data_IF_893537031553
#
_entry.id   IF_893537031553
#
_cell.length_a   1.000
_cell.length_b   1.000
_cell.length_c   1.000
_cell.angle_alpha   90.00
_cell.angle_beta   90.00
_cell.angle_gamma   90.00
#
_symmetry.space_group_name_H-M   'P 1'
#
loop_
_entity.id
_entity.type
_entity.pdbx_description
1 polymer ?
#
# COMPACT_ATOMS: atom_id res chain seq x y z
N UNK A 1 -17.02 -12.89 -2.63
CA UNK A 1 -15.86 -12.68 -2.88
C UNK A 1 -15.10 -11.53 -1.93
N UNK A 2 -14.17 -12.17 -1.16
CA UNK A 2 -13.40 -10.83 -0.60
C UNK A 2 -12.63 -10.25 -2.01
N UNK A 3 -12.89 -8.56 -2.09
CA UNK A 3 -11.71 -7.79 -2.56
C UNK A 3 -10.90 -7.44 -1.81
N UNK A 4 -9.70 -8.19 -3.27
CA UNK A 4 -7.93 -7.94 -2.07
C UNK A 4 -7.11 -6.96 -2.71
N UNK A 5 -6.58 -6.09 -2.42
CA UNK A 5 -5.51 -4.83 -2.94
C UNK A 5 -4.29 -4.84 -2.69
N UNK A 6 -3.39 -5.03 -3.43
CA UNK A 6 -2.09 -4.68 -3.14
C UNK A 6 -1.76 -2.85 -3.43
N UNK A 7 -1.52 -2.54 -1.99
CA UNK A 7 -1.38 -1.01 -1.91
C UNK A 7 0.01 -0.27 -2.39
N UNK A 8 0.78 -0.50 -3.30
CA UNK A 8 2.11 -0.17 -3.64
C UNK A 8 2.18 1.27 -3.43
N UNK A 9 3.67 1.89 -3.50
CA UNK A 9 4.21 3.35 -3.72
C UNK A 9 4.80 3.73 -4.92
N UNK A 10 4.79 4.63 -5.47
CA UNK A 10 6.16 5.07 -6.20
C UNK A 10 6.93 4.91 -5.48
N UNK A 11 7.56 4.96 -4.82
CA UNK A 11 8.71 5.41 -3.89
C UNK A 11 8.25 5.39 -1.79
N UNK A 12 9.22 5.12 -1.08
CA UNK A 12 9.10 5.75 -0.02
C UNK A 12 8.53 6.80 0.47
N UNK A 13 7.37 7.19 1.68
CA UNK A 13 7.34 8.48 2.14
C UNK A 13 6.29 8.86 0.96
N UNK A 14 5.73 8.30 0.41
CA UNK A 14 4.32 9.12 -0.73
C UNK A 14 3.16 8.76 0.01
N UNK A 15 2.65 8.44 1.43
CA UNK A 15 1.50 8.30 1.94
C UNK A 15 0.81 6.95 1.77
N UNK A 16 1.66 5.76 1.85
CA UNK A 16 0.64 4.91 1.33
C UNK A 16 -0.22 4.11 2.49
N UNK A 17 0.32 4.13 4.07
CA UNK A 17 0.13 3.94 4.89
C UNK A 17 -1.61 5.10 4.90
N UNK A 18 -1.28 6.26 5.01
CA UNK A 18 -2.20 7.21 4.55
C UNK A 18 -3.62 6.80 3.76
N UNK A 19 -3.02 6.46 2.37
CA UNK A 19 -3.90 6.00 1.32
C UNK A 19 -4.34 4.87 1.64
N UNK A 20 -3.87 3.71 2.29
CA UNK A 20 -4.59 2.85 2.70
C UNK A 20 -5.87 2.47 3.72
N UNK A 21 -5.25 3.43 4.74
CA UNK A 21 -6.52 3.89 5.67
C UNK A 21 -7.53 4.57 5.33
N UNK A 22 -7.20 5.51 3.97
CA UNK A 22 -8.64 6.15 3.63
C UNK A 22 -9.41 5.52 2.59
N UNK A 23 -8.69 4.65 1.70
CA UNK A 23 -9.27 3.49 1.29
C UNK A 23 -10.26 2.81 1.71
N UNK A 24 -9.86 2.07 2.53
CA UNK A 24 -10.44 1.37 4.20
C UNK A 24 -11.45 1.98 4.65
N UNK A 25 -11.35 3.32 4.90
CA UNK A 25 -12.58 4.11 5.77
C UNK A 25 -13.84 4.41 4.48
N UNK A 26 -13.45 4.49 2.83
CA UNK A 26 -14.27 5.11 2.22
C UNK A 26 -14.68 3.26 1.54
N UNK A 27 -14.23 1.94 1.97
CA UNK A 27 -15.04 1.00 1.83
C UNK A 27 -15.82 0.58 2.95
N UNK A 28 -15.18 1.22 4.04
CA UNK A 28 -16.31 0.95 5.58
C UNK A 28 -17.56 2.12 5.36
N UNK A 29 -17.30 3.07 4.76
CA UNK A 29 -18.59 3.65 4.26
C UNK A 29 -19.46 3.37 3.35
N UNK A 30 -19.62 2.51 3.00
CA UNK A 30 -20.27 1.55 1.97
C UNK A 30 -20.66 0.26 2.66
N UNK A 31 -20.34 -0.02 3.83
CA UNK A 31 -21.14 -1.05 4.48
C UNK A 31 -20.40 -2.10 4.39
N UNK A 32 -19.20 -2.14 3.73
CA UNK A 32 -17.68 -3.20 3.98
C UNK A 32 -17.53 -3.65 5.18
N UNK A 33 -16.99 -4.95 5.66
CA UNK A 33 -15.71 -5.05 6.59
C UNK A 33 -14.51 -4.96 6.03
N UNK A 34 -13.67 -4.35 6.58
CA UNK A 34 -12.10 -4.07 6.04
C UNK A 34 -11.20 -4.71 7.00
N UNK A 35 -10.06 -5.18 6.12
CA UNK A 35 -8.69 -5.85 6.70
C UNK A 35 -8.14 -5.27 6.09
N UNK A 36 -6.58 -5.38 7.22
CA UNK A 36 -5.30 -4.95 6.29
C UNK A 36 -4.23 -5.90 6.96
N UNK A 37 -3.12 -5.91 6.07
CA UNK A 37 -1.65 -6.52 6.51
C UNK A 37 -0.58 -5.76 5.75
N UNK A 38 0.14 -5.54 6.59
CA UNK A 38 1.72 -5.41 6.46
C UNK A 38 2.78 -6.14 6.59
N UNK A 39 2.56 -7.04 5.43
CA UNK A 39 3.54 -8.19 5.77
C UNK A 39 4.89 -8.15 6.24
N UNK A 40 5.64 -6.78 6.17
CA UNK A 40 6.92 -6.64 6.30
C UNK A 40 6.88 -4.89 6.84
N UNK A 41 7.38 -5.12 7.74
CA UNK A 41 7.67 -3.47 8.40
C UNK A 41 8.84 -4.01 8.74
N UNK A 42 9.82 -2.35 8.60
CA UNK A 42 11.12 -2.01 9.60
C UNK A 42 10.91 -0.24 9.78
N UNK A 43 11.80 -0.26 10.83
CA UNK A 43 11.88 0.63 12.03
C UNK A 43 10.51 1.07 12.81
N UNK A 44 10.41 -0.16 13.63
CA UNK A 44 9.50 -0.96 14.54
C UNK A 44 10.57 -0.29 16.07
N UNK A 45 9.40 0.44 17.14
CA UNK A 45 10.08 0.13 18.32
C UNK A 45 10.69 -0.86 18.63
N UNK A 46 10.99 -0.26 20.26
CA UNK A 46 11.67 -1.58 20.65
C UNK A 46 11.06 -1.94 21.38
N UNK A 47 9.23 -2.18 21.19
CA UNK A 47 7.96 -3.30 21.48
C UNK A 47 8.06 -4.45 20.31
N UNK A 48 8.72 -3.55 19.66
CA UNK A 48 8.11 -4.50 18.11
C UNK A 48 6.71 -3.80 17.05
N UNK A 49 6.35 -2.85 17.59
CA UNK A 49 5.37 -2.01 16.89
C UNK A 49 5.92 -1.02 16.12
N UNK A 50 5.57 -0.73 14.61
CA UNK A 50 5.21 -0.24 13.71
C UNK A 50 4.37 0.82 13.32
N UNK A 51 4.78 2.28 13.49
CA UNK A 51 3.29 3.28 13.21
C UNK A 51 2.43 3.15 12.08
N UNK A 52 3.00 2.70 10.81
CA UNK A 52 2.18 2.47 9.71
C UNK A 52 0.97 1.00 9.48
N UNK A 53 1.51 -0.26 11.02
CA UNK A 53 0.61 -1.07 11.26
C UNK A 53 0.04 -0.93 12.27
N UNK A 54 -0.06 0.01 13.28
CA UNK A 54 -0.94 0.62 14.43
C UNK A 54 -2.10 1.49 13.41
N UNK A 55 -1.52 2.12 12.58
CA UNK A 55 -2.74 3.25 11.52
C UNK A 55 -3.72 2.15 10.93
N UNK A 56 -3.22 1.36 10.39
CA UNK A 56 -3.52 0.58 9.51
C UNK A 56 -4.87 -0.46 10.39
N UNK A 57 -4.21 -0.84 11.81
CA UNK A 57 -5.07 -1.41 12.98
C UNK A 57 -6.47 -0.15 13.06
N UNK A 58 -6.09 0.40 13.48
CA UNK A 58 -7.00 1.84 13.80
C UNK A 58 -8.18 2.19 12.85
N UNK A 59 -7.58 2.27 11.31
CA UNK A 59 -8.72 1.82 10.19
C UNK A 59 -9.33 1.22 9.63
N UNK A 60 -8.88 0.10 9.94
CA UNK A 60 -9.96 -1.02 9.30
C UNK A 60 -10.69 -1.44 10.85
N UNK A 61 -12.19 -2.39 10.11
CA UNK A 61 -13.34 -3.06 10.95
C UNK A 61 -13.20 -4.47 11.34
N UNK A 62 -12.40 -5.22 10.93
CA UNK A 62 -11.67 -6.44 11.69
C UNK A 62 -11.40 -6.34 12.52
N UNK A 63 -11.39 -7.20 13.88
CA UNK A 63 -10.32 -7.18 14.79
C UNK A 63 -9.75 -8.41 14.72
N UNK A 64 -8.50 -7.91 14.28
CA UNK A 64 -7.03 -8.67 14.43
C UNK A 64 -5.76 -8.11 15.33
N UNK A 65 -5.08 -9.67 15.72
CA UNK A 65 -4.27 -9.35 16.49
C UNK A 65 -2.90 -8.24 15.70
N UNK A 66 -2.15 -7.30 16.20
CA UNK A 66 -0.74 -7.47 15.79
C UNK A 66 -0.24 -8.00 15.07
N UNK A 67 0.17 -9.33 15.39
CA UNK A 67 1.15 -10.14 14.78
C UNK A 67 0.42 -10.66 13.19
N UNK A 68 -1.03 -10.37 13.26
CA UNK A 68 -1.43 -10.69 11.95
C UNK A 68 -1.67 -9.76 10.98
N UNK A 69 -1.48 -8.09 11.32
CA UNK A 69 -1.64 -7.29 10.29
C UNK A 69 0.31 -6.97 10.50
N UNK A 70 0.88 -7.03 11.67
CA UNK A 70 2.46 -7.01 10.90
C UNK A 70 3.22 -8.36 11.31
N UNK A 71 3.05 -9.17 10.70
CA UNK A 71 3.91 -10.51 11.16
C UNK A 71 5.93 -10.17 11.21
N UNK A 72 6.24 -9.49 10.46
CA UNK A 72 7.55 -9.61 10.21
C UNK A 72 7.73 -7.56 10.56
N UNK A 73 8.10 -7.84 11.61
CA UNK A 73 8.60 -6.67 12.55
C UNK A 73 9.93 -6.24 12.47
N UNK A 74 10.61 -5.68 12.02
CA UNK A 74 12.44 -5.12 11.82
C UNK A 74 12.48 -4.25 12.66
N UNK A 75 13.22 -3.88 13.48
CA UNK A 75 14.02 -2.78 14.31
C UNK A 75 14.41 -1.81 13.22
N UNK A 76 15.29 -2.09 12.54
CA UNK A 76 16.37 -0.99 11.53
C UNK A 76 15.22 -0.14 10.72
N UNK A 77 15.20 0.96 10.75
CA UNK A 77 14.35 1.68 9.46
C UNK A 77 15.09 2.06 8.36
N UNK A 78 15.60 0.42 7.66
CA UNK A 78 16.28 0.39 6.47
C UNK A 78 15.67 -0.31 5.71
N UNK A 79 16.17 -0.16 4.45
CA UNK A 79 15.54 -1.55 3.34
C UNK A 79 15.23 -2.78 4.31
N UNK A 80 14.25 -3.53 3.72
CA UNK A 80 13.61 -5.00 4.68
C UNK A 80 14.60 -5.77 4.64
N UNK A 81 15.17 -6.31 3.43
CA UNK A 81 16.34 -7.27 3.39
C UNK A 81 17.90 -7.10 4.12
N UNK A 82 18.08 -5.41 4.80
CA UNK A 82 19.18 -5.12 5.19
C UNK A 82 19.06 -5.68 6.70
N UNK A 83 17.52 -4.92 7.14
CA UNK A 83 17.18 -5.49 8.45
C UNK A 83 16.72 -6.75 9.01
N UNK A 84 16.67 -7.61 8.08
CA UNK A 84 16.14 -8.84 7.81
C UNK A 84 17.14 -9.52 8.31
N UNK A 85 18.07 -9.47 7.48
CA UNK A 85 20.09 -9.81 7.82
C UNK A 85 20.58 -9.36 9.26
N UNK A 86 20.58 -8.27 9.57
CA UNK A 86 20.75 -7.55 10.87
C UNK A 86 20.26 -7.96 11.92
N UNK A 87 18.71 -8.50 11.52
CA UNK A 87 18.21 -9.46 12.92
C UNK A 87 18.22 -10.83 12.64
N UNK A 88 19.20 -11.38 11.68
CA UNK A 88 18.99 -13.00 11.74
C UNK A 88 18.47 -13.38 11.40
N UNK A 89 17.27 -12.61 10.29
CA UNK A 89 15.92 -13.44 9.69
C UNK A 89 16.06 -13.34 8.58
N UNK A 90 15.39 -14.46 7.72
CA UNK A 90 15.34 -14.77 6.14
C UNK A 90 14.23 -14.59 6.11
N UNK A 91 14.14 -13.68 4.92
CA UNK A 91 12.37 -13.47 4.28
C UNK A 91 12.33 -13.73 2.87
N UNK A 92 10.90 -14.65 2.93
CA UNK A 92 10.74 -15.36 1.80
C UNK A 92 9.42 -15.33 1.24
N UNK A 93 8.88 -14.59 -0.21
CA UNK A 93 7.64 -14.58 -0.78
C UNK A 93 6.54 -15.27 -0.16
N UNK A 94 7.05 -16.58 -0.28
CA UNK A 94 6.08 -18.14 -0.30
C UNK A 94 5.81 -17.69 1.08
N UNK A 95 6.49 -17.35 1.83
CA UNK A 95 5.51 -17.57 3.78
C UNK A 95 5.13 -15.95 3.51
N UNK A 96 5.72 -14.63 3.32
CA UNK A 96 4.72 -13.91 3.21
C UNK A 96 3.37 -14.22 2.99
N UNK A 97 3.17 -14.74 1.89
CA UNK A 97 1.78 -14.98 1.13
C UNK A 97 1.36 -16.16 1.81
N UNK A 98 1.55 -16.98 2.71
CA UNK A 98 0.92 -18.01 3.63
C UNK A 98 0.51 -16.53 4.78
N UNK A 99 1.14 -15.99 4.99
CA UNK A 99 0.59 -14.94 6.07
C UNK A 99 -0.75 -13.93 5.65
N UNK A 100 -0.31 -13.11 4.39
CA UNK A 100 -1.44 -12.68 3.90
C UNK A 100 -2.68 -13.80 3.41
N UNK A 101 -2.53 -14.91 2.82
CA UNK A 101 -3.70 -15.76 2.87
C UNK A 101 -4.58 -15.74 4.00
N UNK A 102 -3.52 -16.17 5.45
CA UNK A 102 -4.31 -16.15 6.81
C UNK A 102 -5.46 -14.42 6.97
N UNK A 103 -5.24 -13.84 6.68
CA UNK A 103 -5.71 -12.38 6.70
C UNK A 103 -6.64 -12.53 5.66
N UNK A 104 -6.51 -12.81 4.40
CA UNK A 104 -7.71 -12.99 3.50
C UNK A 104 -9.07 -13.94 3.68
N UNK A 105 -8.71 -14.90 4.92
CA UNK A 105 -9.80 -15.79 5.55
C UNK A 105 -10.34 -15.27 6.23
N UNK A 106 -9.90 -13.77 6.85
CA UNK A 106 -11.29 -13.11 7.43
C UNK A 106 -12.58 -13.16 6.94
N UNK A 107 -13.40 -12.03 8.11
CA UNK A 107 -14.74 -12.33 7.16
C UNK A 107 -14.15 -10.42 7.04
N UNK A 108 -13.53 -10.12 5.96
CA UNK A 108 -12.91 -8.82 5.65
C UNK A 108 -14.13 -9.24 4.03
N UNK A 109 -14.49 -7.83 3.55
CA UNK A 109 -14.84 -7.72 2.05
C UNK A 109 -14.05 -7.35 1.71
N UNK A 110 -13.37 -6.57 2.39
CA UNK A 110 -12.42 -5.23 1.50
C UNK A 110 -10.87 -5.70 1.97
N UNK A 111 -9.81 -6.07 1.70
CA UNK A 111 -8.61 -6.13 2.21
C UNK A 111 -7.74 -5.30 1.55
N UNK A 112 -6.73 -4.64 2.49
CA UNK A 112 -5.76 -4.13 1.91
C UNK A 112 -4.25 -5.05 2.07
N UNK A 113 -3.26 -5.12 1.05
CA UNK A 113 -2.27 -5.53 1.62
C UNK A 113 -0.98 -4.35 0.95
N UNK A 114 -0.49 -4.17 2.32
CA UNK A 114 0.35 -2.34 2.16
C UNK A 114 1.73 -3.01 1.96
N UNK A 115 1.89 -2.68 0.70
CA UNK A 115 4.00 -2.34 0.43
C UNK A 115 5.07 -1.87 1.42
N UNK A 116 6.01 -2.30 1.16
CA UNK A 116 7.34 -1.56 1.88
C UNK A 116 7.41 -0.30 0.47
N UNK A 117 8.50 0.70 0.93
CA UNK A 117 8.99 1.31 -0.25
C UNK A 117 8.28 1.84 -1.28
N UNK A 118 8.50 1.18 -2.87
CA UNK A 118 8.57 1.41 -3.89
C UNK A 118 7.93 -0.35 -4.04
N UNK A 119 7.76 -0.45 -5.40
CA UNK A 119 7.38 -1.76 -6.34
C UNK A 119 8.70 -2.91 -5.89
N UNK A 120 10.35 -2.43 -6.55
CA UNK A 120 10.94 -3.27 -6.30
C UNK A 120 11.75 -3.67 -4.84
N UNK A 121 11.49 -3.43 -4.10
CA UNK A 121 12.38 -3.56 -2.84
C UNK A 121 12.24 -4.67 -2.59
N UNK A 122 13.99 -5.01 -2.35
CA UNK A 122 14.42 -6.34 -2.09
C UNK A 122 13.86 -6.88 -0.40
N UNK A 123 14.02 -8.42 -0.08
CA UNK A 123 13.58 -9.15 0.41
C UNK A 123 14.45 -9.68 0.72
N UNK A 124 14.91 -10.38 -0.13
CA UNK A 124 16.24 -11.19 0.18
C UNK A 124 16.52 -11.31 -1.54
N UNK A 125 18.26 -11.94 -1.74
CA UNK A 125 18.73 -11.44 -3.08
C UNK A 125 18.52 -11.90 -4.20
N UNK A 126 17.53 -12.76 -4.36
CA UNK A 126 16.41 -13.29 -5.38
C UNK A 126 14.78 -12.68 -5.49
N UNK A 127 14.22 -12.08 -4.41
CA UNK A 127 13.32 -12.08 -4.34
C UNK A 127 12.85 -10.58 -3.92
N UNK A 128 11.73 -9.61 -4.16
CA UNK A 128 11.20 -8.34 -3.78
C UNK A 128 9.69 -8.55 -3.05
N UNK A 129 9.09 -7.62 -2.79
CA UNK A 129 7.77 -7.08 -2.07
C UNK A 129 6.94 -7.33 -3.16
N UNK A 130 7.85 -7.38 -4.94
CA UNK A 130 6.43 -7.40 -5.41
C UNK A 130 6.04 -8.80 -6.06
N UNK A 131 6.99 -9.96 -5.22
CA UNK A 131 6.88 -11.03 -5.62
C UNK A 131 5.74 -11.72 -5.20
N UNK A 132 5.94 -11.08 -3.55
CA UNK A 132 4.33 -11.36 -2.76
C UNK A 132 2.97 -10.98 -3.64
N UNK A 133 2.77 -9.97 -4.12
CA UNK A 133 1.64 -9.51 -5.05
C UNK A 133 1.66 -10.47 -6.12
N UNK A 134 2.18 -10.58 -6.88
CA UNK A 134 2.79 -11.72 -7.65
C UNK A 134 1.96 -12.96 -7.42
N UNK A 135 2.31 -13.72 -6.44
CA UNK A 135 2.32 -15.50 -6.06
C UNK A 135 0.63 -14.96 -5.66
N UNK A 136 0.16 -13.78 -5.04
CA UNK A 136 -0.85 -13.82 -4.54
C UNK A 136 -1.79 -13.44 -5.69
N UNK A 137 -1.87 -12.91 -7.15
CA UNK A 137 -2.40 -12.64 -8.05
C UNK A 137 -3.55 -11.70 -7.94
N UNK A 138 -3.25 -10.96 -7.12
CA UNK A 138 -4.00 -9.58 -6.52
C UNK A 138 -3.81 -8.44 -7.21
N UNK A 139 -5.09 -7.74 -7.64
CA UNK A 139 -4.53 -6.46 -8.35
C UNK A 139 -3.71 -5.29 -7.47
N UNK A 140 -3.51 -4.27 -8.12
CA UNK A 140 -2.37 -3.44 -7.88
C UNK A 140 -2.93 -2.02 -7.46
N UNK A 141 -3.08 -1.15 -6.32
CA UNK A 141 -3.64 0.39 -6.14
C UNK A 141 -1.96 0.92 -5.76
N UNK A 142 -1.80 1.71 -7.01
CA UNK A 142 -0.66 2.68 -6.74
C UNK A 142 -0.66 4.29 -6.46
N UNK A 143 0.27 3.90 -5.49
CA UNK A 143 0.15 5.85 -4.45
C UNK A 143 1.14 6.33 -5.33
N UNK A 144 0.90 7.58 -5.83
CA UNK A 144 1.80 8.37 -6.50
C UNK A 144 1.79 9.96 -5.78
N UNK A 145 2.97 10.04 -5.28
CA UNK A 145 3.42 11.01 -4.26
C UNK A 145 4.01 12.20 -5.13
N UNK A 146 2.89 12.94 -5.11
CA UNK A 146 2.95 14.48 -6.26
C UNK A 146 4.12 15.12 -5.68
N UNK A 147 5.28 15.00 -6.04
CA UNK A 147 6.12 15.76 -6.10
C UNK A 147 7.11 15.58 -7.75
N UNK A 148 7.61 16.89 -8.16
CA UNK A 148 8.85 16.33 -8.67
C UNK A 148 9.48 15.06 -9.15
N UNK A 149 9.09 14.73 -10.67
CA UNK A 149 9.53 13.81 -10.79
C UNK A 149 8.77 12.11 -10.64
N UNK A 150 7.67 12.60 -10.17
CA UNK A 150 6.21 11.91 -9.90
C UNK A 150 5.59 10.53 -11.63
N UNK A 151 6.13 11.58 -12.21
CA UNK A 151 5.10 11.16 -13.82
C UNK A 151 6.61 10.28 -14.33
N UNK A 152 7.57 10.11 -14.21
CA UNK A 152 8.89 8.88 -14.44
C UNK A 152 8.44 8.32 -13.62
N UNK A 153 8.25 8.43 -11.85
CA UNK A 153 8.01 7.19 -11.34
C UNK A 153 6.95 6.17 -10.96
N UNK A 154 5.73 7.05 -11.30
CA UNK A 154 3.96 6.29 -11.70
C UNK A 154 4.46 5.80 -13.19
N UNK A 155 5.48 5.87 -14.14
CA UNK A 155 5.35 5.29 -15.58
C UNK A 155 6.05 3.75 -15.30
N UNK A 156 7.58 3.68 -14.86
CA UNK A 156 8.26 3.08 -14.35
C UNK A 156 7.98 2.08 -13.68
N UNK A 157 6.91 2.56 -12.43
CA UNK A 157 6.00 1.36 -11.59
C UNK A 157 5.29 1.09 -12.25
N UNK A 158 3.86 1.78 -12.71
CA UNK A 158 3.23 1.11 -13.60
C UNK A 158 3.79 -0.39 -14.94
N UNK A 159 4.61 0.68 -15.36
CA UNK A 159 5.50 -0.94 -16.68
C UNK A 159 5.86 -1.98 -15.79
N UNK A 160 6.65 -2.01 -14.46
CA UNK A 160 6.76 -3.25 -13.96
C UNK A 160 6.07 -3.93 -13.48
N UNK A 161 4.58 -3.57 -13.15
CA UNK A 161 3.70 -4.01 -12.45
C UNK A 161 2.90 -5.20 -13.39
N UNK A 162 2.60 -4.42 -14.95
CA UNK A 162 2.53 -4.93 -16.13
C UNK A 162 3.45 -6.24 -16.50
N UNK A 163 4.82 -5.54 -17.08
CA UNK A 163 5.37 -7.01 -16.73
C UNK A 163 5.34 -7.83 -16.15
N UNK A 164 5.37 -7.92 -14.56
CA UNK A 164 5.09 -8.80 -13.45
C UNK A 164 3.90 -9.71 -13.94
N UNK A 165 3.39 -9.52 -14.73
CA UNK A 165 1.77 -9.86 -15.76
C UNK A 165 0.65 -9.77 -13.96
N UNK A 166 0.50 -8.73 -13.23
CA UNK A 166 -0.47 -8.19 -12.56
C UNK A 166 -1.35 -7.03 -13.28
N UNK A 167 -2.50 -6.86 -12.95
CA UNK A 167 -3.19 -5.61 -13.47
C UNK A 167 -2.95 -4.63 -12.56
N UNK A 168 -2.28 -3.11 -12.97
CA UNK A 168 -2.37 -2.16 -12.62
C UNK A 168 -4.40 -1.66 -12.24
N UNK A 169 -4.45 -2.31 -11.14
CA UNK A 169 -6.32 -1.72 -11.12
C UNK A 169 -6.55 -0.52 -11.04
N UNK A 170 -5.23 0.26 -10.19
CA UNK A 170 -5.97 1.95 -9.93
C UNK A 170 -5.15 2.42 -9.68
N UNK A 171 -5.36 3.94 -9.64
CA UNK A 171 -4.01 4.65 -8.69
C UNK A 171 -5.08 5.75 -7.76
N UNK A 172 -4.05 6.85 -6.80
CA UNK A 172 -4.15 7.23 -6.01
C UNK A 172 -2.86 8.68 -6.19
N UNK A 173 -3.35 9.73 -6.67
CA UNK A 173 -2.73 10.67 -6.35
C UNK A 173 -3.09 11.72 -5.25
N UNK A 174 -1.69 11.82 -3.98
CA UNK A 174 -1.45 12.01 -2.68
C UNK A 174 -0.11 13.13 -2.58
N UNK A 175 -0.55 13.87 -1.76
CA UNK A 175 -0.13 15.09 -1.84
C UNK A 175 1.01 14.91 -0.68
N UNK A 176 2.05 14.94 -0.16
CA UNK A 176 2.52 14.28 1.14
C UNK A 176 3.09 15.48 1.85
N UNK A 177 2.87 16.74 1.20
CA UNK A 177 3.30 17.80 1.37
C UNK A 177 2.94 19.08 1.04
N UNK A 178 3.42 19.98 0.87
CA UNK A 178 2.60 21.38 0.27
C UNK A 178 2.84 21.04 -1.25
N UNK A 179 1.25 21.81 -1.95
CA UNK A 179 1.06 21.35 -3.47
C UNK A 179 2.47 21.82 -4.42
N UNK A 180 2.58 21.14 -5.31
CA UNK A 180 4.04 21.19 -6.47
C UNK A 180 3.20 21.84 -7.23
N UNK A 181 4.67 22.73 -7.92
CA UNK A 181 3.88 23.43 -9.20
C UNK A 181 3.55 22.84 -10.47
N UNK A 182 2.55 23.10 -10.64
CA UNK A 182 1.79 22.81 -11.90
C UNK A 182 1.07 21.30 -11.77
N UNK A 183 1.03 21.03 -10.47
CA UNK A 183 -0.15 19.70 -9.93
C UNK A 183 -1.38 19.86 -11.02
N UNK A 184 -1.70 20.35 -11.93
CA UNK A 184 -3.16 20.10 -12.57
C UNK A 184 -2.03 19.35 -13.57
N UNK A 185 -1.35 20.11 -14.47
CA UNK A 185 -0.91 19.45 -15.85
C UNK A 185 -0.04 17.83 -15.22
N UNK A 186 0.65 18.47 -14.12
CA UNK A 186 0.81 16.75 -13.57
C UNK A 186 0.05 15.85 -13.81
N UNK A 187 -1.07 16.01 -13.23
CA UNK A 187 -2.12 15.06 -12.82
C UNK A 187 -2.91 14.38 -14.32
N UNK A 188 -2.99 15.91 -14.97
CA UNK A 188 -3.57 15.39 -16.24
C UNK A 188 -2.82 14.36 -17.20
N UNK A 189 -1.77 15.20 -17.46
CA UNK A 189 -0.31 14.18 -17.73
C UNK A 189 -0.80 12.36 -17.24
N UNK A 190 -0.49 12.12 -16.27
CA UNK A 190 -0.66 11.03 -15.43
C UNK A 190 -2.24 10.18 -15.98
N UNK A 191 -3.55 11.09 -15.60
CA UNK A 191 -4.24 10.49 -16.29
C UNK A 191 -4.46 9.79 -17.69
N UNK A 192 -3.74 10.60 -18.25
CA UNK A 192 -3.63 10.09 -19.73
C UNK A 192 -2.44 9.14 -19.90
N UNK A 193 -1.43 8.99 -18.98
CA UNK A 193 -0.28 7.69 -19.51
C UNK A 193 -0.70 6.75 -18.46
N UNK A 194 -1.26 7.03 -17.51
CA UNK A 194 -1.05 5.21 -16.50
C UNK A 194 -2.92 4.34 -17.39
N UNK A 195 -2.28 3.33 -17.41
CA UNK A 195 -3.72 2.32 -18.33
C UNK A 195 -4.28 2.04 -16.88
N UNK A 196 -4.76 3.23 -16.11
CA UNK A 196 -5.75 2.61 -15.07
C UNK A 196 -6.73 4.14 -14.27
N UNK A 197 -7.56 3.56 -13.75
CA UNK A 197 -8.34 4.75 -13.71
C UNK A 197 -7.90 5.45 -12.29
N UNK A 198 -7.66 6.98 -11.92
CA UNK A 198 -7.58 7.57 -10.99
C UNK A 198 -8.58 7.26 -10.01
N UNK A 199 -8.50 7.33 -8.73
CA UNK A 199 -9.15 6.91 -7.68
C UNK A 199 -9.46 8.36 -7.35
N UNK A 200 -8.70 9.01 -7.21
CA UNK A 200 -8.89 10.62 -6.81
C UNK A 200 -7.32 11.12 -6.48
N UNK A 201 -7.30 12.51 -6.11
CA UNK A 201 -6.21 13.12 -5.94
C UNK A 201 -6.74 13.75 -4.17
N UNK A 202 -5.75 13.85 -3.41
CA UNK A 202 -5.46 13.38 -1.74
C UNK A 202 -4.68 14.93 -1.52
N UNK A 203 -5.38 15.65 -1.07
CA UNK A 203 -4.95 16.97 -0.47
C UNK A 203 -3.81 16.79 0.70
N UNK A 204 -2.92 17.55 0.44
CA UNK A 204 -2.13 17.13 2.06
C UNK A 204 -2.70 17.90 3.23
N UNK A 205 -3.08 16.85 4.26
CA UNK A 205 -3.59 17.35 5.31
C UNK A 205 -2.83 16.98 6.61
N UNK A 206 -2.85 18.24 7.11
CA UNK A 206 -2.11 18.61 8.14
C UNK A 206 -1.95 17.62 9.54
N UNK A 207 -3.48 17.85 9.78
CA UNK A 207 -3.89 17.07 10.55
C UNK A 207 -4.95 15.81 10.15
N UNK A 208 -4.02 14.82 9.66
CA UNK A 208 -4.47 13.60 8.71
C UNK A 208 -6.07 12.91 9.76
N UNK A 209 -6.60 12.86 9.00
CA UNK A 209 -7.61 12.01 9.33
C UNK A 209 -8.07 11.55 7.89
N UNK A 210 -8.33 10.42 8.14
CA UNK A 210 -8.61 8.47 7.16
C UNK A 210 -10.05 8.90 6.66
N UNK A 211 -10.63 9.00 7.25
CA UNK A 211 -12.12 9.86 6.73
C UNK A 211 -12.11 10.76 6.09
N UNK A 212 -11.64 11.97 6.26
CA UNK A 212 -11.73 13.07 5.80
C UNK A 212 -11.06 12.94 4.20
N UNK A 213 -9.82 11.82 4.40
CA UNK A 213 -9.01 11.78 3.19
C UNK A 213 -10.24 10.85 2.05
N UNK A 214 -10.24 10.19 2.86
CA UNK A 214 -11.71 9.35 2.25
C UNK A 214 -12.21 10.00 1.40
N UNK A 215 -13.10 11.24 1.30
CA UNK A 215 -13.84 11.82 0.61
C UNK A 215 -13.65 12.35 -0.74
N UNK A 216 -11.92 12.14 -0.59
CA UNK A 216 -11.53 12.52 -2.12
C UNK A 216 -11.23 11.07 -2.81
N UNK A 217 -11.60 10.47 -2.23
CA UNK A 217 -11.34 8.53 -3.37
C UNK A 217 -12.61 8.30 -3.45
N UNK A 218 -12.92 7.64 -5.01
CA UNK A 218 -14.05 6.65 -5.50
C UNK A 218 -13.57 5.54 -5.54
N UNK A 219 -14.18 4.53 -4.55
CA UNK A 219 -13.91 3.27 -4.93
C UNK A 219 -15.14 2.61 -5.21
N UNK A 220 -16.11 3.84 -5.75
CA UNK A 220 -16.88 1.96 -6.25
C UNK A 220 -16.65 1.17 -7.26
N UNK A 221 -16.23 0.99 -8.16
CA UNK A 221 -15.54 0.08 -8.95
C UNK A 221 -14.61 -1.08 -7.85
N UNK A 222 -13.70 -0.39 -7.41
CA UNK A 222 -13.05 -1.23 -5.94
C UNK A 222 -13.97 -2.57 -5.42
N UNK A 223 -15.34 -1.85 -4.81
CA UNK A 223 -16.17 -2.50 -4.02
C UNK A 223 -17.78 -3.85 -4.42
N UNK A 224 -17.28 -3.13 -5.94
CA UNK A 224 -18.23 -4.00 -6.91
C UNK A 224 -17.67 -5.42 -7.28
#
# INVERSE_FOLDING_TARGET
MSKTWFVAGTDTGVGKTAISCALMAAASATGLRTAAIKPVAAGCDDNGYNDDALCLMEAMTEDLEYSQVNPVALEAAIAPHIAANLAGKTLQASRLVGLCRGVMLSQANFIVIEGAGGWRVPINPRETLADVAVQLQVGVILVVGMRLGCINHALLTAEAIRRDGLQLAAWVANQPGPRMACHEENLETLRQMLPAPMLGDVPYLPDWDATEAANHLDVHFLTE
#
